data_IF_559428264721
#
_entry.id   IF_559428264721
#
_cell.length_a   1.000
_cell.length_b   1.000
_cell.length_c   1.000
_cell.angle_alpha   90.00
_cell.angle_beta   90.00
_cell.angle_gamma   90.00
#
_symmetry.space_group_name_H-M   'P 1'
#
loop_
_entity.id
_entity.type
_entity.pdbx_description
1 polymer ?
#
# COMPACT_ATOMS: atom_id res chain seq x y z
N UNK A 1 -19.94 -15.50 20.06
CA UNK A 1 -19.63 -14.73 18.96
C UNK A 1 -18.94 -15.93 18.09
N UNK A 2 -19.34 -16.41 16.81
CA UNK A 2 -18.27 -17.25 16.59
C UNK A 2 -16.88 -17.09 16.56
N UNK A 3 -15.97 -17.78 16.73
CA UNK A 3 -14.68 -18.02 17.01
C UNK A 3 -14.57 -17.91 15.58
N UNK A 4 -13.80 -16.77 14.95
CA UNK A 4 -12.88 -16.56 14.08
C UNK A 4 -11.71 -17.98 13.61
N UNK A 5 -12.11 -18.60 12.74
CA UNK A 5 -10.95 -19.20 11.91
C UNK A 5 -9.79 -18.66 11.97
N UNK A 6 -8.38 -19.27 11.99
CA UNK A 6 -7.20 -19.01 11.68
C UNK A 6 -7.12 -18.37 10.25
N UNK A 7 -7.86 -18.78 9.61
CA UNK A 7 -7.90 -18.62 7.80
C UNK A 7 -8.62 -16.95 7.87
N UNK A 8 -9.50 -16.07 8.67
CA UNK A 8 -9.85 -14.66 9.01
C UNK A 8 -9.01 -14.00 9.28
N UNK A 9 -7.65 -13.78 8.18
CA UNK A 9 -6.05 -13.04 8.89
C UNK A 9 -6.37 -11.86 8.70
N UNK A 10 -6.84 -11.14 7.91
CA UNK A 10 -6.37 -9.80 7.73
C UNK A 10 -8.05 -8.81 7.69
N UNK A 11 -8.63 -9.15 8.51
CA UNK A 11 -9.61 -7.93 8.97
C UNK A 11 -9.27 -7.05 9.65
N UNK A 12 -9.69 -5.53 9.31
CA UNK A 12 -9.36 -4.04 9.61
C UNK A 12 -10.01 -4.24 11.23
N UNK A 13 -9.78 -3.03 11.92
CA UNK A 13 -11.19 -2.82 12.90
C UNK A 13 -11.21 -1.29 12.86
N UNK A 14 -11.17 -0.83 11.41
CA UNK A 14 -11.05 0.93 11.01
C UNK A 14 -12.22 1.38 10.38
N UNK A 15 -13.26 0.53 9.56
CA UNK A 15 -14.51 0.89 9.41
C UNK A 15 -15.52 -0.50 9.70
N UNK A 16 -15.10 -1.37 9.33
CA UNK A 16 -16.11 -2.91 9.74
C UNK A 16 -15.01 -3.80 9.95
N UNK A 17 -15.29 -4.17 11.29
CA UNK A 17 -14.32 -5.24 11.90
C UNK A 17 -14.74 -6.53 11.38
N UNK A 18 -15.59 -6.88 9.93
CA UNK A 18 -15.95 -8.03 9.54
C UNK A 18 -15.31 -7.78 8.40
N UNK A 19 -14.54 -6.76 7.60
CA UNK A 19 -14.46 -6.54 6.11
C UNK A 19 -12.75 -6.44 6.19
N UNK A 20 -12.17 -7.58 5.01
CA UNK A 20 -10.76 -7.48 4.76
C UNK A 20 -10.25 -6.68 4.48
N UNK A 21 -9.03 -6.15 4.51
CA UNK A 21 -8.43 -4.81 4.41
C UNK A 21 -6.88 -5.19 4.11
N UNK A 22 -6.69 -4.44 2.90
CA UNK A 22 -5.41 -4.76 2.25
C UNK A 22 -4.11 -3.79 3.46
N UNK A 23 -4.61 -3.00 4.33
CA UNK A 23 -3.50 -2.65 5.70
C UNK A 23 -3.22 -3.54 6.49
N UNK A 24 -4.32 -4.76 7.06
CA UNK A 24 -4.18 -5.53 8.03
C UNK A 24 -3.45 -6.67 7.19
N UNK A 25 -3.52 -6.55 6.03
CA UNK A 25 -2.33 -7.68 5.26
C UNK A 25 -1.17 -7.48 4.93
N UNK A 26 -0.67 -5.48 5.09
CA UNK A 26 0.73 -5.40 4.87
C UNK A 26 1.59 -5.21 6.48
N UNK A 27 0.73 -5.07 7.29
CA UNK A 27 1.09 -5.02 8.63
C UNK A 27 1.21 -6.77 9.12
N UNK A 28 0.47 -7.74 8.99
CA UNK A 28 0.62 -8.77 8.85
C UNK A 28 2.18 -9.34 8.24
N UNK A 29 2.59 -8.97 7.19
CA UNK A 29 3.24 -9.32 6.16
C UNK A 29 4.88 -8.37 7.08
N UNK A 30 4.85 -7.73 7.32
CA UNK A 30 5.81 -6.66 8.26
C UNK A 30 6.35 -7.36 9.25
N UNK A 31 4.79 -7.30 9.99
CA UNK A 31 5.31 -7.68 11.74
C UNK A 31 6.46 -9.69 11.10
N UNK A 32 5.58 -10.35 10.29
CA UNK A 32 6.11 -11.79 10.28
C UNK A 32 7.42 -11.49 9.64
N UNK A 33 7.81 -10.49 8.71
CA UNK A 33 9.15 -10.46 8.06
C UNK A 33 10.11 -10.26 9.57
N UNK A 34 9.64 -8.85 9.80
CA UNK A 34 10.56 -8.42 11.33
C UNK A 34 10.80 -9.98 12.53
N UNK A 35 10.23 -10.35 12.61
CA UNK A 35 10.38 -11.66 13.30
C UNK A 35 11.30 -13.02 12.46
N UNK A 36 10.97 -13.07 11.18
CA UNK A 36 11.82 -13.88 10.35
C UNK A 36 13.27 -13.47 10.58
N UNK A 37 13.87 -11.76 10.08
CA UNK A 37 14.71 -11.62 10.84
C UNK A 37 15.64 -11.99 12.24
N UNK A 38 14.35 -12.11 13.38
CA UNK A 38 14.92 -12.03 14.53
C UNK A 38 15.45 -13.25 14.99
N UNK A 39 14.61 -14.37 14.50
CA UNK A 39 14.56 -15.45 14.37
C UNK A 39 15.61 -16.62 13.45
N UNK A 40 15.89 -17.92 13.69
CA UNK A 40 16.52 -18.86 13.57
C UNK A 40 16.10 -20.34 12.74
N UNK A 41 16.65 -21.08 11.77
CA UNK A 41 16.27 -22.21 11.74
C UNK A 41 14.82 -22.76 11.61
N UNK A 42 13.90 -23.53 12.02
CA UNK A 42 12.61 -24.02 11.39
C UNK A 42 11.82 -22.61 11.85
N UNK A 43 12.18 -22.05 13.10
CA UNK A 43 11.34 -20.54 13.04
C UNK A 43 11.07 -19.54 12.41
N UNK A 44 12.06 -19.53 12.16
CA UNK A 44 12.63 -18.14 10.59
C UNK A 44 11.78 -18.49 9.67
N UNK A 45 12.04 -19.80 9.29
CA UNK A 45 11.29 -20.42 8.25
C UNK A 45 9.64 -20.25 8.15
N UNK A 46 9.30 -20.43 9.26
CA UNK A 46 7.92 -20.43 9.50
C UNK A 46 7.43 -19.03 9.21
N UNK A 47 8.30 -17.99 9.73
CA UNK A 47 7.61 -16.48 9.78
C UNK A 47 7.95 -16.19 8.19
N UNK A 48 8.89 -16.70 7.66
CA UNK A 48 9.32 -16.24 6.16
C UNK A 48 7.79 -16.84 5.16
N UNK A 49 7.74 -17.98 5.55
CA UNK A 49 6.35 -18.86 4.67
C UNK A 49 5.26 -17.56 5.20
N UNK A 50 5.14 -17.50 6.87
CA UNK A 50 3.89 -16.31 6.87
C UNK A 50 3.68 -15.06 6.16
N UNK A 51 5.12 -14.30 6.02
CA UNK A 51 5.48 -13.24 5.57
C UNK A 51 4.71 -13.08 3.94
N UNK A 52 5.24 -14.33 3.46
CA UNK A 52 5.43 -14.72 2.10
C UNK A 52 3.30 -14.54 1.28
N UNK A 53 2.90 -15.53 2.40
CA UNK A 53 1.71 -15.52 2.56
C UNK A 53 0.67 -14.41 2.05
N UNK A 54 1.04 -13.40 3.31
CA UNK A 54 0.40 -11.84 3.53
C UNK A 54 0.89 -11.21 2.28
N UNK A 55 1.83 -11.21 2.01
CA UNK A 55 2.57 -10.18 0.96
C UNK A 55 1.62 -10.66 -0.41
N UNK A 56 1.13 -11.69 -0.50
CA UNK A 56 0.52 -12.17 -1.37
C UNK A 56 -1.00 -11.95 -1.56
N UNK A 57 -1.49 -11.70 -0.15
CA UNK A 57 -2.61 -11.10 -0.49
C UNK A 57 -2.71 -9.49 -0.20
N UNK A 58 -1.68 -9.04 0.48
CA UNK A 58 -1.69 -7.48 0.33
C UNK A 58 -1.76 -7.29 -1.22
N UNK A 59 -0.86 -7.56 -1.92
CA UNK A 59 -0.73 -7.82 -3.29
C UNK A 59 -1.90 -7.36 -4.62
N UNK A 60 -3.08 -8.86 -3.54
CA UNK A 60 -4.49 -9.06 -4.21
C UNK A 60 -5.39 -7.68 -4.31
N UNK A 61 -4.74 -6.84 -4.20
CA UNK A 61 -5.76 -5.45 -3.41
C UNK A 61 -4.90 -4.14 -4.67
N UNK A 62 -3.74 -4.58 -5.05
CA UNK A 62 -3.17 -3.66 -5.63
C UNK A 62 -3.19 -4.14 -7.58
N UNK A 63 -3.38 -2.67 -8.33
CA UNK A 63 -3.79 -2.98 -9.80
C UNK A 63 -2.36 -3.05 -10.22
N UNK A 64 -2.72 -4.22 -11.27
CA UNK A 64 -1.89 -4.96 -12.07
C UNK A 64 -1.46 -4.33 -13.62
N UNK A 65 -2.86 -3.97 -13.84
CA UNK A 65 -2.91 -2.81 -15.12
C UNK A 65 -3.38 -1.44 -15.08
N UNK A 66 -3.37 -0.79 -15.93
CA UNK A 66 -4.31 0.54 -15.81
C UNK A 66 -5.37 0.73 -16.06
N UNK A 67 -6.61 0.68 -15.01
CA UNK A 67 -7.72 1.13 -14.62
C UNK A 67 -8.03 2.15 -15.27
N UNK A 68 -9.24 1.98 -16.75
CA UNK A 68 -9.25 3.08 -16.84
C UNK A 68 -10.11 4.31 -16.51
N UNK A 69 -10.16 5.83 -15.95
CA UNK A 69 -10.62 6.38 -15.33
C UNK A 69 -12.09 6.89 -16.01
N UNK A 70 -13.22 7.28 -15.52
CA UNK A 70 -14.45 7.66 -16.56
C UNK A 70 -14.30 9.05 -16.84
N UNK A 71 -14.69 9.06 -17.89
CA UNK A 71 -14.65 10.95 -18.77
C UNK A 71 -15.15 11.75 -17.97
N UNK A 72 -14.14 13.05 -17.89
CA UNK A 72 -14.39 13.68 -16.97
C UNK A 72 -13.91 13.62 -15.58
N UNK A 73 -13.04 12.79 -15.37
CA UNK A 73 -12.63 12.60 -13.93
C UNK A 73 -11.14 13.17 -14.30
N UNK A 74 -11.02 14.12 -13.15
CA UNK A 74 -9.41 14.99 -13.19
C UNK A 74 -8.73 13.99 -13.27
N UNK A 75 -8.25 12.82 -12.39
CA UNK A 75 -6.69 12.48 -12.46
C UNK A 75 -6.65 11.84 -13.84
N UNK A 76 -7.95 11.05 -14.62
CA UNK A 76 -7.82 10.74 -15.40
C UNK A 76 -7.69 11.67 -17.16
N UNK A 77 -7.58 13.07 -16.83
CA UNK A 77 -7.47 14.51 -17.44
C UNK A 77 -6.18 14.93 -17.15
N UNK A 78 -4.68 14.51 -16.15
CA UNK A 78 -4.29 14.74 -15.88
C UNK A 78 -3.25 13.37 -16.40
N UNK A 79 -3.63 12.42 -16.78
CA UNK A 79 -2.84 11.46 -17.46
C UNK A 79 -2.34 10.33 -16.54
N UNK A 80 -2.87 9.95 -15.28
CA UNK A 80 -2.25 8.97 -14.08
C UNK A 80 -2.60 7.86 -14.72
N UNK A 81 -2.07 7.04 -13.93
CA UNK A 81 -2.10 5.88 -14.34
C UNK A 81 -2.36 5.08 -13.11
N UNK A 82 -3.05 4.16 -13.15
CA UNK A 82 -3.48 3.25 -11.58
C UNK A 82 -2.80 2.09 -11.72
N UNK A 83 -1.59 1.66 -12.54
CA UNK A 83 -1.12 0.77 -11.93
C UNK A 83 0.04 0.95 -10.76
N UNK A 84 -0.13 0.06 -9.77
CA UNK A 84 0.68 -0.12 -8.79
C UNK A 84 -0.17 0.87 -7.61
N UNK A 85 -1.23 1.03 -7.80
CA UNK A 85 -1.88 1.94 -7.12
C UNK A 85 -2.89 0.63 -6.08
N UNK A 86 -3.15 0.62 -4.46
CA UNK A 86 -3.93 -0.27 -3.92
C UNK A 86 -5.15 0.37 -3.69
N UNK A 87 -5.84 -0.22 -3.72
CA UNK A 87 -7.77 -0.32 -2.62
C UNK A 87 -7.40 -0.65 -1.54
N UNK A 88 -8.21 0.27 -0.27
CA UNK A 88 -7.78 0.14 1.05
C UNK A 88 -8.48 -1.16 1.42
N UNK A 89 -9.84 -1.54 1.03
CA UNK A 89 -10.26 -2.55 1.70
C UNK A 89 -11.84 -2.78 1.16
N UNK A 90 -12.82 -4.03 1.07
CA UNK A 90 -13.95 -4.38 0.45
C UNK A 90 -14.99 -3.16 0.39
N UNK A 91 -15.13 -2.56 1.43
CA UNK A 91 -15.88 -1.51 1.61
C UNK A 91 -15.49 0.16 1.11
N UNK A 92 -14.48 0.32 1.12
CA UNK A 92 -13.49 1.33 0.58
C UNK A 92 -12.41 1.61 -0.08
N UNK A 93 -12.96 1.73 -1.26
CA UNK A 93 -12.63 1.22 -2.73
C UNK A 93 -12.00 2.71 -3.29
N UNK A 94 -11.67 3.09 -2.20
CA UNK A 94 -10.75 4.55 -2.58
C UNK A 94 -9.31 3.97 -2.64
N UNK A 95 -8.27 4.75 -2.90
CA UNK A 95 -7.08 4.56 -3.31
C UNK A 95 -6.43 4.89 -2.06
N UNK A 96 -5.27 4.25 -1.47
CA UNK A 96 -4.90 4.49 -0.03
C UNK A 96 -3.13 4.60 -1.13
N UNK A 97 -2.42 5.08 -0.28
CA UNK A 97 -0.93 5.85 -0.19
C UNK A 97 0.02 5.10 0.43
N UNK A 98 -0.62 4.24 1.51
CA UNK A 98 0.11 3.72 2.56
C UNK A 98 1.24 2.27 1.81
N UNK A 99 2.21 1.87 1.84
CA UNK A 99 2.90 0.94 1.67
C UNK A 99 3.80 0.54 2.57
N UNK A 100 4.38 1.50 3.40
CA UNK A 100 5.02 1.50 4.97
C UNK A 100 6.44 0.54 4.82
N UNK A 101 6.62 0.00 5.53
CA UNK A 101 7.96 -0.74 5.41
C UNK A 101 7.51 -1.96 4.09
N UNK A 102 6.76 -2.25 3.59
CA UNK A 102 6.44 -3.19 2.91
C UNK A 102 7.24 -3.53 1.45
N UNK A 103 7.73 -2.25 0.88
CA UNK A 103 8.64 -2.21 0.29
C UNK A 103 10.01 -3.19 0.66
N UNK A 104 10.20 -2.82 1.68
CA UNK A 104 11.42 -3.54 2.07
C UNK A 104 10.68 -5.52 2.32
N UNK A 105 9.88 -5.55 2.30
CA UNK A 105 9.27 -6.76 2.76
C UNK A 105 9.31 -7.59 1.34
N UNK A 106 9.09 -6.83 0.62
CA UNK A 106 8.83 -6.94 -1.29
C UNK A 106 10.27 -7.54 -1.54
N UNK A 107 11.10 -6.58 -1.19
CA UNK A 107 12.44 -6.90 -1.99
C UNK A 107 13.23 -8.22 -1.09
N UNK A 108 13.25 -7.91 0.21
CA UNK A 108 13.30 -8.77 0.80
C UNK A 108 13.30 -10.40 0.71
N UNK A 109 11.60 -10.58 0.06
CA UNK A 109 10.70 -12.13 -0.56
C UNK A 109 11.46 -12.08 -1.62
N UNK A 110 11.64 -11.21 -2.15
CA UNK A 110 12.11 -11.56 -3.90
C UNK A 110 13.51 -12.38 -3.97
N UNK A 111 14.47 -11.97 -2.85
CA UNK A 111 15.81 -12.61 -2.47
C UNK A 111 15.56 -13.88 -1.79
N UNK A 112 14.60 -13.74 -0.87
CA UNK A 112 14.43 -15.19 0.21
C UNK A 112 14.14 -16.21 -0.30
N UNK A 113 13.20 -15.78 -1.48
CA UNK A 113 12.39 -17.04 -2.49
C UNK A 113 12.64 -17.09 -3.73
N UNK A 114 13.54 -16.19 -4.33
CA UNK A 114 14.39 -16.18 -5.34
C UNK A 114 13.12 -15.96 -6.53
N UNK A 115 11.61 -14.71 -5.82
CA UNK A 115 10.78 -14.73 -6.74
C UNK A 115 10.90 -12.82 -7.38
N UNK A 116 11.43 -13.02 -8.43
CA UNK A 116 11.52 -11.74 -8.72
C UNK A 116 10.46 -10.70 -8.89
N UNK A 117 9.04 -11.20 -9.27
CA UNK A 117 8.18 -10.42 -9.42
C UNK A 117 7.56 -9.77 -7.91
N UNK A 118 8.05 -9.93 -6.82
CA UNK A 118 8.37 -9.20 -5.79
C UNK A 118 8.63 -8.01 -5.69
N UNK A 119 9.84 -7.67 -6.21
CA UNK A 119 11.05 -6.54 -6.65
C UNK A 119 10.58 -6.00 -7.42
N UNK A 120 9.95 -6.58 -8.73
CA UNK A 120 9.52 -5.80 -9.57
C UNK A 120 8.05 -5.74 -9.56
N UNK A 121 7.41 -5.69 -8.45
CA UNK A 121 5.96 -4.96 -7.73
C UNK A 121 6.07 -3.80 -7.18
N UNK A 122 7.00 -4.43 -6.38
CA UNK A 122 7.61 -3.02 -5.25
C UNK A 122 8.64 -2.07 -6.31
N UNK A 123 8.90 -1.54 -7.05
CA UNK A 123 9.26 -0.82 -7.89
C UNK A 123 8.29 -0.26 -8.93
N UNK A 124 7.37 -1.14 -9.26
CA UNK A 124 5.93 -0.30 -9.71
C UNK A 124 4.90 0.05 -8.90
N UNK A 125 5.00 0.11 -7.85
CA UNK A 125 4.00 0.64 -6.62
C UNK A 125 5.11 2.15 -6.06
N UNK A 126 6.27 1.56 -5.90
CA UNK A 126 7.18 3.11 -5.66
C UNK A 126 7.41 3.83 -6.89
N UNK A 127 7.32 3.53 -8.08
CA UNK A 127 7.35 4.60 -9.29
C UNK A 127 5.60 5.32 -9.66
N UNK A 128 4.98 4.44 -8.96
CA UNK A 128 3.05 4.89 -9.70
C UNK A 128 3.11 6.10 -8.48
N UNK A 129 3.04 5.70 -6.94
CA UNK A 129 3.55 6.34 -6.03
C UNK A 129 3.58 7.92 -6.18
N UNK A 130 4.67 8.26 -6.89
CA UNK A 130 5.73 9.73 -7.24
C UNK A 130 4.33 10.51 -7.86
N UNK A 131 3.51 9.69 -8.64
CA UNK A 131 2.58 10.80 -9.81
C UNK A 131 1.71 12.02 -8.85
N UNK A 132 1.52 10.85 -7.41
CA UNK A 132 1.09 11.95 -6.65
C UNK A 132 1.63 13.05 -5.92
N UNK A 133 2.65 13.17 -6.31
CA UNK A 133 3.95 13.82 -5.59
C UNK A 133 3.25 15.71 -6.21
N UNK A 134 2.39 16.16 -4.91
CA UNK A 134 1.88 17.41 -5.73
C UNK A 134 3.51 18.70 -5.09
N UNK A 135 3.63 19.19 -6.58
CA UNK A 135 4.21 20.22 -6.81
C UNK A 135 3.45 21.68 -7.83
N UNK A 136 4.08 22.57 -8.01
CA UNK A 136 4.03 23.77 -8.82
C UNK A 136 3.25 23.21 -10.28
N UNK A 137 1.96 23.49 -10.34
CA UNK A 137 1.53 22.98 -11.78
C UNK A 137 1.26 21.80 -12.06
N UNK A 138 1.21 21.01 -10.85
CA UNK A 138 0.71 19.45 -10.68
C UNK A 138 -0.06 19.59 -9.16
N UNK A 139 -0.71 20.45 -8.99
CA UNK A 139 -1.89 20.11 -7.42
C UNK A 139 -2.90 19.25 -7.80
N UNK A 140 -3.59 18.74 -8.74
CA UNK A 140 -4.35 17.85 -8.42
C UNK A 140 -5.87 19.22 -8.10
N UNK A 141 -5.87 19.88 -8.06
CA UNK A 141 -7.12 21.12 -8.06
C UNK A 141 -7.15 21.13 -6.45
N UNK A 142 -6.27 20.70 -5.45
CA UNK A 142 -6.78 21.13 -3.68
C UNK A 142 -5.36 20.55 -3.23
N UNK A 143 -4.35 19.64 -3.73
CA UNK A 143 -3.35 19.80 -3.20
C UNK A 143 -2.31 20.63 -2.87
N UNK A 144 -1.70 20.90 -1.91
CA UNK A 144 -0.60 21.93 -1.77
C UNK A 144 1.00 21.53 -2.05
N UNK A 145 1.72 22.29 -2.72
CA UNK A 145 3.17 21.55 -3.17
C UNK A 145 3.62 20.92 -1.63
N UNK A 146 4.12 20.33 -1.99
CA UNK A 146 4.97 19.09 -0.14
C UNK A 146 3.60 18.48 0.49
N UNK A 147 2.57 18.67 0.23
CA UNK A 147 1.49 17.22 1.09
C UNK A 147 1.18 16.59 -0.20
N UNK A 148 0.87 15.47 0.53
CA UNK A 148 0.85 14.22 -0.70
C UNK A 148 -0.11 13.65 0.57
N UNK A 149 -0.74 12.93 -0.73
CA UNK A 149 -2.37 13.23 -0.34
C UNK A 149 -2.28 11.83 0.28
N UNK A 150 -3.52 11.54 1.31
CA UNK A 150 -4.03 10.43 2.08
C UNK A 150 -5.09 9.50 1.18
N UNK A 151 -5.92 9.72 0.68
CA UNK A 151 -6.89 9.31 -0.13
C UNK A 151 -6.81 9.62 -1.42
N UNK A 152 -7.26 8.97 -2.22
CA UNK A 152 -7.22 9.40 -3.77
C UNK A 152 -8.60 8.31 -4.27
N UNK A 153 -9.40 9.44 -4.82
CA UNK A 153 -10.50 8.99 -5.48
C UNK A 153 -10.97 8.65 -7.03
N UNK A 154 -10.83 7.78 -7.21
CA UNK A 154 -10.26 6.97 -8.42
C UNK A 154 -11.46 6.81 -9.16
N UNK A 155 -12.83 6.74 -8.79
CA UNK A 155 -14.26 6.23 -9.55
C UNK A 155 -15.58 7.29 -8.83
N UNK A 156 -16.11 6.97 -9.69
CA UNK A 156 -17.70 7.94 -10.11
C UNK A 156 -18.19 7.23 -8.16
N UNK A 157 -17.55 6.36 -7.81
CA UNK A 157 -18.14 5.52 -6.66
C UNK A 157 -17.46 6.53 -5.48
N UNK A 158 -16.46 6.64 -5.40
CA UNK A 158 -15.63 7.12 -4.18
C UNK A 158 -15.97 8.88 -4.56
N UNK A 159 -16.70 9.10 -3.33
CA UNK A 159 -17.30 10.06 -2.60
C UNK A 159 -16.22 11.71 -2.93
N UNK A 160 -15.49 11.53 -3.72
CA UNK A 160 -15.28 12.78 -4.28
C UNK A 160 -16.18 13.66 -4.54
N UNK A 161 -16.13 15.02 -4.28
CA UNK A 161 -17.21 15.94 -4.41
C UNK A 161 -17.43 15.90 -5.65
N UNK A 162 -18.57 15.57 -6.23
CA UNK A 162 -18.77 15.36 -7.62
C UNK A 162 -18.62 14.15 -8.62
N UNK A 163 -17.84 13.06 -7.72
CA UNK A 163 -17.26 11.77 -8.65
C UNK A 163 -16.56 12.22 -9.43
N UNK A 164 -15.60 12.90 -9.78
CA UNK A 164 -14.41 13.63 -10.22
C UNK A 164 -12.81 12.60 -9.90
N UNK A 165 -12.88 12.00 -9.14
CA UNK A 165 -11.58 11.33 -8.47
C UNK A 165 -10.71 12.47 -8.55
N UNK A 166 -10.88 12.79 -7.50
CA UNK A 166 -9.27 13.58 -7.00
C UNK A 166 -9.10 13.19 -5.90
N UNK A 167 -7.77 13.43 -5.35
CA UNK A 167 -7.27 13.53 -4.05
C UNK A 167 -7.43 14.31 -2.80
N UNK A 168 -7.03 13.82 -1.43
CA UNK A 168 -7.68 14.48 -0.53
C UNK A 168 -6.31 14.90 0.16
N UNK A 169 -6.06 16.60 0.47
CA UNK A 169 -4.47 16.77 0.94
C UNK A 169 -4.84 17.34 2.66
N UNK A 170 -6.82 17.09 3.00
CA UNK A 170 -6.67 17.42 4.33
C UNK A 170 -6.70 16.87 5.64
N UNK A 171 -6.22 15.52 4.92
CA UNK A 171 -6.11 14.06 6.36
C UNK A 171 -4.48 14.00 6.55
N UNK A 172 -3.63 14.29 7.50
CA UNK A 172 -2.57 13.86 8.06
C UNK A 172 -1.68 13.86 7.05
N UNK A 173 -1.28 15.13 6.69
CA UNK A 173 0.18 15.35 5.86
C UNK A 173 1.28 15.19 6.20
N UNK A 174 1.45 15.06 8.03
CA UNK A 174 2.47 14.39 8.41
C UNK A 174 2.32 12.52 8.65
N UNK A 175 1.42 12.26 8.65
CA UNK A 175 1.62 10.66 8.23
C UNK A 175 1.45 10.15 7.19
N UNK A 176 0.98 10.90 5.77
CA UNK A 176 1.21 10.76 4.31
C UNK A 176 2.90 10.44 4.05
N UNK A 177 3.35 12.36 4.67
CA UNK A 177 4.55 11.97 4.24
C UNK A 177 5.87 11.24 5.00
N UNK A 178 5.76 10.93 6.20
CA UNK A 178 6.27 9.63 7.22
C UNK A 178 6.10 8.36 5.70
N UNK A 179 4.96 7.73 5.82
CA UNK A 179 5.30 7.38 4.71
C UNK A 179 5.63 6.87 3.25
N UNK A 180 5.75 8.20 2.64
CA UNK A 180 6.84 8.19 1.75
C UNK A 180 8.17 8.16 1.95
N UNK A 181 8.70 9.11 3.38
CA UNK A 181 10.08 8.63 3.72
C UNK A 181 10.63 7.39 3.71
N UNK A 182 9.46 6.37 4.70
CA UNK A 182 9.63 5.30 4.47
C UNK A 182 9.78 4.30 3.39
N UNK A 183 9.06 4.56 2.14
CA UNK A 183 8.85 3.95 0.91
C UNK A 183 10.65 4.31 0.51
N UNK A 184 10.37 5.00 0.78
CA UNK A 184 11.98 6.07 -0.16
C UNK A 184 13.45 5.85 0.45
N UNK A 185 13.32 5.55 1.84
CA UNK A 185 14.30 4.77 3.09
C UNK A 185 14.26 3.59 3.23
N UNK A 186 14.95 2.44 1.95
CA UNK A 186 14.99 1.42 2.12
C UNK A 186 15.77 0.82 3.12
N UNK A 187 15.75 -0.85 3.50
CA UNK A 187 16.67 -1.07 4.76
C UNK A 187 16.85 -0.58 5.92
N UNK A 188 16.33 0.29 6.42
CA UNK A 188 16.31 0.89 7.71
C UNK A 188 16.40 -0.35 9.32
N UNK A 189 15.48 -0.98 9.27
CA UNK A 189 15.25 -2.29 9.71
C UNK A 189 16.76 -3.05 9.82
N UNK A 190 17.05 -3.55 9.03
CA UNK A 190 18.24 -4.17 8.92
C UNK A 190 19.23 -3.93 9.74
N UNK A 191 19.56 -2.38 9.36
CA UNK A 191 20.86 -1.76 10.34
C UNK A 191 20.92 -1.89 11.43
N UNK A 192 19.12 -1.97 12.11
CA UNK A 192 18.99 -2.32 13.75
C UNK A 192 19.64 -3.57 14.42
N UNK A 193 19.24 -4.76 13.39
CA UNK A 193 19.02 -6.51 13.50
C UNK A 193 19.98 -6.75 12.98
N UNK A 194 21.24 -6.01 12.58
CA UNK A 194 22.63 -6.48 12.09
C UNK A 194 23.68 -6.45 12.85
N UNK A 195 22.98 -6.47 14.48
CA UNK A 195 24.40 -5.78 15.69
C UNK A 195 24.49 -7.66 16.33
#
# INVERSE_FOLDING_TARGET
FPTRRSSDLYFSSTLDANCEDKEASLYASTATYYLALATKGAERAHYAGLARKAAYFALSWYYTWDVPFAPGQMLGDLGLKTRGWGNVSVENNHIDVFIFDFADVLNWLAKEYNEKRFSDFSQVISTSMRQLLPYEGHRCGIAKTGYYPEVVQHTNWDYGKNGKGYYNDIFAPGWTVASLWELFSPGRAEKFLKK
#
